data_IF_908372292517
#
_entry.id   IF_908372292517
#
_cell.length_a   1.000
_cell.length_b   1.000
_cell.length_c   1.000
_cell.angle_alpha   90.00
_cell.angle_beta   90.00
_cell.angle_gamma   90.00
#
_symmetry.space_group_name_H-M   'P 1'
#
loop_
_entity.id
_entity.type
_entity.pdbx_description
1 polymer ?
#
# COMPACT_ATOMS: atom_id res chain seq x y z
N UNK A 1 -14.34 -14.23 -0.72
CA UNK A 1 -13.48 -14.19 0.30
C UNK A 1 -14.08 -12.59 0.55
N UNK A 2 -13.92 -12.14 1.98
CA UNK A 2 -14.31 -10.89 2.29
C UNK A 2 -13.22 -9.78 1.84
N UNK A 3 -13.41 -8.69 0.79
CA UNK A 3 -12.15 -7.74 0.94
C UNK A 3 -11.77 -6.85 1.67
N UNK A 4 -10.53 -7.09 2.32
CA UNK A 4 -9.74 -6.08 2.95
C UNK A 4 -10.47 -4.43 2.99
N UNK A 5 -10.88 -3.59 3.59
CA UNK A 5 -10.32 -1.97 3.77
C UNK A 5 -9.35 -1.24 3.44
N UNK A 6 -9.70 -0.53 2.21
CA UNK A 6 -8.06 -0.34 2.24
C UNK A 6 -8.18 1.17 3.49
N UNK A 7 -6.99 1.07 4.10
CA UNK A 7 -6.80 1.83 5.15
C UNK A 7 -6.58 3.70 4.49
N UNK A 8 -6.99 4.48 4.90
CA UNK A 8 -6.61 5.76 4.64
C UNK A 8 -5.50 6.61 5.70
N UNK A 9 -4.75 6.96 5.50
CA UNK A 9 -3.58 7.96 6.46
C UNK A 9 -3.64 9.17 5.69
N UNK A 10 -4.10 9.95 6.76
CA UNK A 10 -4.10 11.78 6.40
C UNK A 10 -2.68 12.00 6.33
N UNK A 11 -2.02 12.46 5.33
CA UNK A 11 -0.86 12.74 5.21
C UNK A 11 -0.07 11.31 4.88
N UNK A 12 -0.58 10.30 4.65
CA UNK A 12 0.40 8.96 4.46
C UNK A 12 0.64 8.65 2.99
N UNK A 13 1.91 8.23 3.29
CA UNK A 13 2.74 7.77 1.95
C UNK A 13 2.67 6.11 1.65
N UNK A 14 2.48 5.93 0.48
CA UNK A 14 1.62 4.61 -0.44
C UNK A 14 2.80 4.42 -0.93
N UNK A 15 3.44 3.34 -1.55
CA UNK A 15 3.52 2.43 -2.91
C UNK A 15 2.50 2.17 -3.28
N UNK A 16 2.01 2.24 -4.53
CA UNK A 16 0.57 1.56 -5.13
C UNK A 16 1.06 0.97 -6.43
N UNK A 17 0.62 0.12 -6.86
CA UNK A 17 0.69 -0.33 -8.09
C UNK A 17 -0.78 -1.52 -8.71
N UNK A 18 -0.63 -1.34 -9.51
CA UNK A 18 -1.73 -2.62 -10.26
C UNK A 18 -0.70 -3.33 -12.00
N UNK A 19 -1.44 -4.65 -11.97
CA UNK A 19 -0.87 -4.79 -13.10
C UNK A 19 -2.44 -5.19 -14.54
N UNK A 20 -2.17 -5.16 -15.62
CA UNK A 20 -2.98 -5.30 -16.47
C UNK A 20 -3.59 -6.71 -16.24
N UNK A 21 -4.76 -7.15 -16.66
CA UNK A 21 -5.67 -8.99 -16.85
C UNK A 21 -4.16 -9.12 -17.89
N UNK A 22 -4.28 -10.84 -17.20
CA UNK A 22 -3.46 -11.69 -18.19
C UNK A 22 -2.24 -11.32 -19.07
N UNK A 23 -1.46 -10.00 -18.31
CA UNK A 23 -0.29 -9.84 -18.64
C UNK A 23 -0.25 -8.94 -19.41
N UNK A 24 -1.07 -8.10 -20.13
CA UNK A 24 -0.80 -7.82 -21.57
C UNK A 24 -0.46 -5.98 -21.45
N UNK A 25 0.45 -5.88 -22.57
CA UNK A 25 1.19 -5.09 -22.24
C UNK A 25 0.73 -4.06 -23.01
N UNK A 26 -0.12 -3.32 -22.07
CA UNK A 26 -1.02 -2.71 -22.89
C UNK A 26 0.12 -1.00 -22.28
N UNK A 27 1.22 -0.51 -21.62
CA UNK A 27 2.03 0.44 -21.52
C UNK A 27 3.14 0.00 -22.77
N UNK A 28 3.47 -0.85 -23.87
CA UNK A 28 4.49 -1.10 -24.87
C UNK A 28 3.82 -0.18 -25.72
N UNK A 29 2.50 0.17 -25.88
CA UNK A 29 2.03 1.47 -26.74
C UNK A 29 2.15 2.30 -26.26
N UNK A 30 2.95 3.67 -26.63
CA UNK A 30 3.53 4.66 -25.79
C UNK A 30 2.18 5.88 -25.87
N UNK A 31 1.18 5.65 -26.84
CA UNK A 31 0.25 6.32 -26.81
C UNK A 31 -0.82 6.46 -25.82
N UNK A 32 -0.99 4.73 -25.49
CA UNK A 32 -1.63 4.27 -24.23
C UNK A 32 -0.93 4.84 -22.77
N UNK A 33 0.57 4.65 -22.92
CA UNK A 33 1.10 5.29 -21.48
C UNK A 33 1.28 6.80 -21.38
N UNK A 34 0.68 7.89 -22.54
CA UNK A 34 0.93 9.37 -22.34
C UNK A 34 -0.83 9.22 -21.83
N UNK A 35 -2.13 8.14 -22.52
CA UNK A 35 -2.89 8.63 -21.73
C UNK A 35 -2.92 8.37 -20.37
N UNK A 36 -2.59 7.05 -19.68
CA UNK A 36 -2.68 7.17 -18.23
C UNK A 36 -1.77 8.52 -17.47
N UNK A 37 -0.90 8.64 -18.66
CA UNK A 37 0.25 9.76 -17.62
C UNK A 37 -0.70 11.25 -17.33
N UNK A 38 -1.41 11.31 -18.49
CA UNK A 38 -2.16 12.66 -18.49
C UNK A 38 -2.95 12.41 -17.66
N UNK A 39 -3.97 11.53 -17.14
CA UNK A 39 -4.97 11.11 -16.24
C UNK A 39 -4.29 11.54 -14.79
N UNK A 40 -3.23 10.83 -14.46
CA UNK A 40 -2.24 10.53 -13.24
C UNK A 40 -1.66 11.86 -13.17
N UNK A 41 -1.62 13.10 -13.84
CA UNK A 41 -1.32 13.82 -14.07
C UNK A 41 -2.25 14.82 -13.58
N UNK A 42 -3.90 14.64 -14.31
CA UNK A 42 -4.61 15.51 -13.62
C UNK A 42 -5.36 14.94 -12.33
N UNK A 43 -5.64 14.12 -11.80
CA UNK A 43 -6.07 13.71 -10.53
C UNK A 43 -4.68 14.09 -9.14
N UNK A 44 -3.19 14.31 -9.68
CA UNK A 44 -2.26 15.01 -8.90
C UNK A 44 -2.53 15.73 -8.35
N UNK A 45 -2.91 16.81 -9.50
CA UNK A 45 -3.99 18.31 -9.44
C UNK A 45 -4.55 18.30 -8.84
N UNK A 46 -5.75 17.61 -9.25
CA UNK A 46 -7.28 17.55 -8.33
C UNK A 46 -6.98 17.27 -6.73
N UNK A 47 -6.22 16.18 -6.82
CA UNK A 47 -6.58 15.40 -5.16
C UNK A 47 -5.09 15.95 -4.41
N UNK A 48 -4.36 17.32 -4.70
CA UNK A 48 -3.38 17.48 -4.40
C UNK A 48 -2.38 16.42 -3.51
N UNK A 49 -2.00 15.27 -4.62
CA UNK A 49 -0.89 13.98 -4.29
C UNK A 49 0.51 14.91 -4.72
N UNK A 50 1.51 14.05 -3.74
CA UNK A 50 2.88 14.40 -3.96
C UNK A 50 3.15 13.11 -4.27
N UNK A 51 4.01 13.49 -5.78
CA UNK A 51 4.51 11.89 -6.01
C UNK A 51 5.78 12.17 -5.96
N UNK A 52 6.54 10.76 -5.54
CA UNK A 52 7.62 10.73 -4.68
C UNK A 52 8.68 9.72 -5.99
N UNK A 53 8.38 9.32 -6.68
CA UNK A 53 8.18 8.08 -7.80
C UNK A 53 7.37 7.07 -8.54
N UNK A 54 7.40 6.90 -9.60
CA UNK A 54 7.10 6.54 -10.55
C UNK A 54 7.13 5.70 -11.91
N UNK A 55 6.91 4.77 -12.55
CA UNK A 55 7.10 4.27 -13.90
C UNK A 55 6.22 3.24 -14.19
N UNK A 56 5.91 2.95 -15.48
CA UNK A 56 5.10 2.40 -16.20
C UNK A 56 5.64 1.20 -16.79
N UNK A 57 5.69 0.47 -16.37
CA UNK A 57 6.30 -1.33 -17.26
C UNK A 57 5.43 -1.65 -18.73
N UNK A 58 5.41 -2.12 -19.18
CA UNK A 58 4.46 -2.67 -20.09
C UNK A 58 3.50 -3.12 -19.66
N UNK A 59 2.99 -3.83 -18.64
CA UNK A 59 2.15 -4.07 -18.22
C UNK A 59 1.58 -4.29 -16.81
N UNK A 60 2.46 -3.17 -15.98
CA UNK A 60 2.04 -2.73 -14.88
C UNK A 60 2.67 -1.25 -14.28
N UNK A 61 2.62 -1.27 -13.06
CA UNK A 61 2.82 0.24 -13.05
C UNK A 61 2.88 0.24 -11.44
N UNK A 62 4.30 1.03 -11.10
CA UNK A 62 4.66 1.41 -9.41
C UNK A 62 4.40 2.83 -9.23
N UNK A 63 3.98 3.39 -8.19
CA UNK A 63 3.30 4.85 -7.73
C UNK A 63 4.20 4.76 -6.02
N UNK A 64 4.94 5.48 -6.07
CA UNK A 64 4.88 6.44 -4.42
C UNK A 64 4.70 7.60 -4.54
N UNK A 65 3.56 7.69 -3.71
CA UNK A 65 2.54 9.03 -3.56
C UNK A 65 2.28 9.57 -1.53
N UNK A 66 1.93 10.71 -1.66
CA UNK A 66 1.55 10.76 -0.63
C UNK A 66 -0.16 11.74 -0.84
N UNK A 67 -1.34 11.57 0.03
CA UNK A 67 -2.03 11.68 -0.36
C UNK A 67 -2.52 12.56 1.24
N UNK A 68 -3.10 14.04 1.38
CA UNK A 68 -2.98 14.55 2.25
C UNK A 68 -4.19 14.37 2.84
N UNK A 69 -5.44 15.38 2.21
CA UNK A 69 -6.86 15.20 3.18
C UNK A 69 -7.76 14.15 1.81
N UNK A 70 -7.63 13.57 0.76
CA UNK A 70 -8.78 13.33 -0.17
C UNK A 70 -7.75 11.46 -0.21
N UNK A 71 -8.55 10.35 0.07
CA UNK A 71 -8.20 9.29 -0.01
C UNK A 71 -7.99 8.60 -1.46
N UNK A 72 -7.00 8.10 -1.60
CA UNK A 72 -6.39 7.42 -2.41
C UNK A 72 -7.10 6.76 -3.59
N UNK A 73 -8.00 5.94 -2.52
CA UNK A 73 -8.85 5.03 -3.48
C UNK A 73 -9.89 6.08 -4.30
N UNK A 74 -10.02 7.42 -4.14
CA UNK A 74 -10.82 7.65 -4.87
C UNK A 74 -9.82 8.40 -6.40
N UNK A 75 -9.38 9.21 -5.89
CA UNK A 75 -8.28 8.87 -7.47
C UNK A 75 -7.50 7.86 -7.89
N UNK A 76 -7.74 6.58 -7.65
CA UNK A 76 -7.41 5.06 -8.42
C UNK A 76 -8.81 4.97 -8.52
N UNK A 77 -9.94 5.36 -8.37
CA UNK A 77 -10.54 4.73 -8.63
C UNK A 77 -11.04 5.45 -10.09
N UNK A 78 -11.00 6.40 -10.30
CA UNK A 78 -11.10 7.85 -11.51
C UNK A 78 -9.98 7.22 -12.42
N UNK A 79 -9.16 7.36 -12.14
CA UNK A 79 -7.74 6.71 -12.74
C UNK A 79 -7.66 5.71 -13.49
N UNK A 80 -7.27 4.26 -12.98
CA UNK A 80 -8.07 3.05 -13.94
C UNK A 80 -9.58 3.26 -14.53
N UNK A 81 -10.54 3.79 -14.04
CA UNK A 81 -11.58 3.46 -14.50
C UNK A 81 -12.18 4.32 -15.64
N UNK A 82 -11.40 5.51 -15.79
CA UNK A 82 -11.69 6.48 -16.99
C UNK A 82 -10.10 5.98 -18.01
N UNK A 83 -9.10 5.67 -18.10
CA UNK A 83 -8.14 5.12 -18.44
C UNK A 83 -9.19 3.64 -18.92
N UNK A 84 -9.49 2.26 -18.44
CA UNK A 84 -10.21 1.38 -18.82
C UNK A 84 -11.18 1.50 -19.79
N UNK A 85 -12.33 2.71 -19.25
CA UNK A 85 -13.41 2.59 -20.64
C UNK A 85 -12.65 3.61 -21.85
N UNK A 86 -11.44 4.58 -21.64
CA UNK A 86 -11.11 5.23 -23.10
C UNK A 86 -10.27 3.52 -23.64
N UNK A 87 -9.98 3.06 -23.30
CA UNK A 87 -8.82 1.69 -23.88
C UNK A 87 -9.96 0.75 -24.34
N UNK A 88 -10.56 0.17 -23.71
CA UNK A 88 -11.85 -0.36 -24.19
C UNK A 88 -12.76 0.06 -25.51
N UNK A 89 -13.26 1.70 -25.01
CA UNK A 89 -13.83 2.28 -26.58
C UNK A 89 -12.90 1.97 -27.52
N UNK A 90 -11.70 2.22 -27.84
CA UNK A 90 -10.83 2.56 -28.81
C UNK A 90 -10.65 1.65 -29.49
N UNK A 91 -10.70 -0.09 -28.83
CA UNK A 91 -10.48 -1.20 -29.16
C UNK A 91 -11.62 -2.16 -29.46
N UNK A 92 -12.81 -1.63 -29.42
CA UNK A 92 -14.01 -2.35 -29.25
C UNK A 92 -14.32 -3.65 -28.30
N UNK A 93 -13.82 -3.47 -27.12
CA UNK A 93 -13.33 -4.65 -25.96
C UNK A 93 -14.33 -4.26 -24.80
N UNK A 94 -14.48 -5.51 -24.35
CA UNK A 94 -15.27 -5.59 -23.42
C UNK A 94 -14.52 -6.41 -21.87
N UNK A 95 -14.92 -5.92 -20.89
CA UNK A 95 -14.34 -6.74 -19.51
C UNK A 95 -13.49 -6.24 -18.70
N UNK A 96 -12.52 -6.74 -17.77
CA UNK A 96 -12.36 -6.08 -16.96
C UNK A 96 -10.60 -5.56 -17.57
N UNK A 97 -9.83 -5.07 -17.60
CA UNK A 97 -8.58 -4.25 -18.29
C UNK A 97 -7.47 -5.10 -16.90
N UNK A 98 -7.70 -4.17 -15.59
CA UNK A 98 -6.99 -4.49 -14.52
C UNK A 98 -7.14 -5.97 -14.19
N UNK A 99 -5.68 -6.94 -13.83
CA UNK A 99 -6.21 -7.83 -12.90
C UNK A 99 -6.72 -7.94 -11.89
N UNK A 100 -6.70 -7.10 -10.87
CA UNK A 100 -7.43 -6.43 -9.66
C UNK A 100 -7.67 -5.34 -9.12
N UNK A 101 -8.38 -5.09 -8.42
CA UNK A 101 -8.27 -3.33 -7.87
C UNK A 101 -6.66 -3.25 -7.64
N UNK A 102 -6.21 -1.96 -7.90
CA UNK A 102 -4.46 -1.66 -7.49
C UNK A 102 -4.66 -2.07 -5.69
N UNK A 103 -3.01 -2.65 -5.41
CA UNK A 103 -2.49 -2.13 -4.33
C UNK A 103 -1.90 -1.45 -3.77
N UNK A 104 -2.15 -1.14 -2.34
CA UNK A 104 -1.16 0.06 -1.91
C UNK A 104 -0.85 -0.24 -0.29
N UNK A 105 0.47 -0.01 -0.51
CA UNK A 105 1.30 -0.13 1.16
C UNK A 105 1.46 1.02 1.64
N UNK A 106 1.48 1.05 2.87
CA UNK A 106 1.81 2.24 3.62
C UNK A 106 2.84 2.14 3.75
N UNK A 107 3.86 3.52 3.58
CA UNK A 107 5.06 3.79 3.88
C UNK A 107 5.69 4.21 5.30
N UNK A 108 5.75 3.94 6.60
CA UNK A 108 5.90 4.44 7.51
C UNK A 108 7.45 4.87 7.92
N UNK A 109 8.24 4.53 7.39
CA UNK A 109 9.90 4.84 7.40
C UNK A 109 10.69 5.71 6.81
N UNK A 110 10.76 7.02 6.85
CA UNK A 110 11.86 7.09 5.91
C UNK A 110 12.89 6.98 5.05
N UNK A 111 13.73 5.55 5.87
CA UNK A 111 14.65 4.44 5.18
C UNK A 111 13.93 3.71 4.33
N UNK A 112 13.07 3.44 4.52
CA UNK A 112 11.65 2.64 3.56
C UNK A 112 11.15 3.29 2.27
N UNK A 113 10.93 5.02 2.63
CA UNK A 113 10.52 5.49 1.18
C UNK A 113 11.78 5.64 0.62
N UNK A 114 13.14 5.88 0.39
CA UNK A 114 14.02 5.85 -0.24
C UNK A 114 14.82 4.51 -0.94
N UNK A 115 13.89 3.08 -0.25
CA UNK A 115 14.31 2.09 -0.84
C UNK A 115 12.93 2.11 -2.01
N UNK A 116 11.54 1.97 -1.44
CA UNK A 116 10.67 2.42 -2.73
C UNK A 116 11.03 2.75 -3.41
N UNK A 117 11.50 3.89 -3.46
CA UNK A 117 11.70 4.95 -4.79
C UNK A 117 12.56 4.74 -5.41
N UNK A 118 14.12 4.16 -4.86
CA UNK A 118 15.41 3.05 -6.19
C UNK A 118 14.54 2.22 -6.62
N UNK A 119 13.71 1.10 -5.71
CA UNK A 119 13.07 -0.03 -6.46
C UNK A 119 12.10 0.19 -7.75
N UNK A 120 10.99 1.47 -7.39
CA UNK A 120 10.32 2.05 -8.46
C UNK A 120 11.35 2.20 -10.00
N UNK A 121 12.20 3.13 -9.36
CA UNK A 121 13.13 3.54 -10.31
C UNK A 121 14.26 2.79 -11.20
N UNK A 122 14.66 1.76 -10.37
CA UNK A 122 15.41 0.67 -10.89
C UNK A 122 14.01 -0.43 -11.66
N UNK A 123 13.37 -0.42 -11.60
CA UNK A 123 12.35 -1.43 -12.29
C UNK A 123 12.33 -2.04 -13.68
N UNK A 124 12.71 -0.81 -14.69
CA UNK A 124 12.71 -1.07 -16.45
C UNK A 124 14.17 -1.78 -16.34
N UNK A 125 15.28 -1.74 -15.23
CA UNK A 125 16.70 -2.48 -15.58
C UNK A 125 16.40 -3.78 -14.89
N UNK A 126 15.73 -4.19 -13.74
CA UNK A 126 15.35 -5.47 -13.30
C UNK A 126 14.16 -6.23 -13.82
N UNK A 127 13.12 -5.62 -14.76
CA UNK A 127 12.52 -6.13 -15.55
C UNK A 127 13.57 -6.32 -16.77
N UNK A 128 14.39 -5.86 -17.60
CA UNK A 128 15.12 -6.12 -18.23
C UNK A 128 14.77 -5.30 -20.18
N UNK A 129 13.80 -4.45 -19.45
CA UNK A 129 13.38 -3.31 -20.39
C UNK A 129 14.85 -2.27 -20.94
N UNK A 130 15.58 -1.89 -20.30
CA UNK A 130 16.31 -0.72 -20.60
C UNK A 130 17.56 -1.38 -19.60
N UNK A 131 19.21 -0.70 -20.45
CA UNK A 131 20.12 -1.12 -19.75
C UNK A 131 20.61 -0.33 -18.82
N UNK A 132 19.85 1.19 -18.66
CA UNK A 132 19.76 2.28 -17.45
C UNK A 132 18.58 2.59 -16.96
N UNK A 133 18.65 2.95 -16.08
CA UNK A 133 17.00 3.77 -15.90
C UNK A 133 16.98 4.67 -16.36
N UNK A 134 17.29 5.88 -16.88
CA UNK A 134 17.44 6.82 -17.58
C UNK A 134 16.72 6.81 -19.26
N UNK A 135 17.35 5.60 -19.57
CA UNK A 135 16.97 5.18 -20.90
C UNK A 135 15.24 5.04 -21.17
N UNK A 136 14.61 4.92 -20.15
CA UNK A 136 13.32 4.29 -20.04
C UNK A 136 12.56 5.23 -19.44
N UNK A 137 11.56 5.49 -20.77
CA UNK A 137 11.18 6.66 -21.41
C UNK A 137 9.82 7.47 -19.51
N UNK A 138 9.43 5.84 -19.70
CA UNK A 138 8.22 6.49 -18.78
C UNK A 138 8.51 6.45 -17.15
N UNK A 139 9.36 7.39 -16.79
CA UNK A 139 10.07 7.05 -15.31
C UNK A 139 10.03 8.21 -15.10
N UNK A 140 9.87 8.57 -13.56
CA UNK A 140 10.20 9.87 -12.59
C UNK A 140 11.74 9.76 -12.64
N UNK A 141 12.21 8.68 -12.62
CA UNK A 141 14.27 8.94 -12.80
C UNK A 141 14.75 9.52 -13.87
N UNK A 142 13.96 9.53 -14.99
CA UNK A 142 13.72 10.07 -15.83
C UNK A 142 13.76 11.48 -16.04
N UNK A 143 12.67 11.80 -15.54
CA UNK A 143 12.15 13.52 -15.23
C UNK A 143 13.26 14.17 -14.21
N UNK A 144 13.84 13.50 -13.09
CA UNK A 144 14.97 13.92 -12.17
C UNK A 144 16.62 13.77 -12.99
N UNK A 145 16.39 12.72 -13.75
CA UNK A 145 17.96 12.71 -14.53
C UNK A 145 18.21 14.01 -15.85
N UNK A 146 17.68 13.92 -16.61
CA UNK A 146 16.94 14.79 -17.54
C UNK A 146 16.89 16.16 -17.82
N UNK A 147 16.38 16.75 -15.94
CA UNK A 147 15.74 18.19 -15.43
C UNK A 147 14.64 18.73 -16.50
N UNK A 148 13.50 18.02 -16.43
CA UNK A 148 12.10 17.76 -17.69
C UNK A 148 11.44 19.04 -16.97
N UNK A 149 10.82 20.32 -17.98
CA UNK A 149 10.25 21.23 -17.56
C UNK A 149 8.99 21.07 -16.54
N UNK A 150 8.12 20.20 -16.75
CA UNK A 150 6.94 19.85 -16.47
C UNK A 150 7.05 18.37 -15.63
N UNK A 151 8.00 18.14 -14.68
CA UNK A 151 7.67 16.69 -14.17
C UNK A 151 6.86 16.09 -13.77
N UNK A 152 6.03 14.73 -13.50
CA UNK A 152 5.31 14.22 -12.56
C UNK A 152 5.67 14.23 -11.19
N UNK A 153 6.85 13.91 -10.89
CA UNK A 153 7.36 13.87 -9.80
C UNK A 153 7.10 14.96 -9.46
N UNK A 154 7.45 15.08 -8.02
CA UNK A 154 7.90 16.46 -7.04
C UNK A 154 9.02 16.13 -6.82
N UNK A 155 10.16 16.77 -7.34
CA UNK A 155 11.32 16.17 -7.27
C UNK A 155 12.50 16.82 -5.94
N UNK A 156 11.86 17.95 -5.78
CA UNK A 156 12.70 18.16 -4.24
C UNK A 156 11.65 17.07 -3.18
N UNK A 157 10.94 17.13 -3.24
CA UNK A 157 10.51 16.27 -2.28
C UNK A 157 10.67 14.50 -2.29
N UNK A 158 11.07 14.04 -3.28
CA UNK A 158 11.51 13.33 -3.59
C UNK A 158 13.40 12.56 -3.09
N UNK A 159 14.17 13.83 -3.65
CA UNK A 159 15.13 14.20 -3.34
C UNK A 159 15.79 14.47 -1.86
N UNK A 160 14.62 15.05 -1.31
CA UNK A 160 14.93 15.63 0.17
C UNK A 160 14.88 14.27 1.75
N UNK A 161 14.61 12.64 0.38
CA UNK A 161 14.67 11.67 1.14
C UNK A 161 15.83 11.34 1.39
N UNK A 162 17.03 11.37 0.54
CA UNK A 162 18.37 11.05 0.24
C UNK A 162 19.43 12.24 1.10
N UNK A 163 19.05 13.21 1.71
CA UNK A 163 20.22 14.40 2.24
C UNK A 163 19.21 15.10 2.76
N UNK A 164 20.36 16.22 3.42
CA UNK A 164 19.43 17.29 3.91
C UNK A 164 19.40 18.63 3.19
N UNK A 165 20.65 18.68 2.04
CA UNK A 165 20.16 19.73 1.10
C UNK A 165 20.03 18.80 -0.47
N UNK A 166 19.28 19.99 -1.09
CA UNK A 166 19.00 18.85 -2.77
C UNK A 166 20.27 18.98 -3.33
N UNK A 167 21.33 19.62 -2.84
CA UNK A 167 22.73 19.09 -3.90
C UNK A 167 23.06 17.80 -3.49
N UNK A 168 23.23 17.40 -2.46
CA UNK A 168 23.83 16.29 -1.63
C UNK A 168 22.74 15.12 -1.62
N UNK A 169 21.70 15.26 -1.39
CA UNK A 169 20.62 14.35 -2.00
C UNK A 169 20.18 14.15 -3.55
N UNK A 170 20.81 14.91 -4.03
CA UNK A 170 20.55 14.43 -5.61
C UNK A 170 22.10 14.11 -5.50
N UNK A 171 23.20 14.15 -5.08
CA UNK A 171 24.84 13.31 -5.52
C UNK A 171 24.30 11.76 -4.97
N UNK A 172 24.12 11.45 -3.63
CA UNK A 172 23.04 10.21 -3.11
C UNK A 172 22.03 9.62 -4.26
N UNK A 173 21.17 10.38 -4.06
CA UNK A 173 20.24 9.84 -4.58
C UNK A 173 20.60 8.96 -6.28
N UNK A 174 21.86 9.67 -6.91
CA UNK A 174 22.16 9.21 -8.06
C UNK A 174 23.14 7.64 -8.16
N UNK A 175 24.02 8.24 -6.86
CA UNK A 175 24.76 7.44 -6.33
C UNK A 175 24.17 5.91 -6.25
N UNK A 176 23.28 5.91 -4.92
CA UNK A 176 22.21 4.65 -5.01
C UNK A 176 21.67 3.99 -6.56
N UNK A 177 21.09 4.68 -7.00
CA UNK A 177 20.80 4.11 -8.56
C UNK A 177 22.07 3.85 -9.56
N UNK A 178 23.06 4.09 -9.30
CA UNK A 178 24.29 3.48 -9.97
C UNK A 178 24.64 2.59 -9.02
N UNK A 179 24.50 2.03 -7.69
CA UNK A 179 25.00 1.19 -7.06
C UNK A 179 23.79 0.00 -7.73
N UNK A 180 22.40 0.51 -7.29
CA UNK A 180 21.31 -0.29 -7.74
C UNK A 180 21.77 -1.35 -9.20
N UNK A 181 22.03 -0.71 -10.06
CA UNK A 181 22.49 -1.09 -11.34
C UNK A 181 23.82 -1.71 -11.74
N UNK A 182 24.62 -1.76 -10.90
CA UNK A 182 25.73 -2.57 -10.92
C UNK A 182 25.28 -4.24 -9.84
N UNK A 183 24.85 -4.26 -8.94
CA UNK A 183 24.29 -5.06 -8.81
C UNK A 183 23.27 -5.81 -9.24
N UNK A 184 22.27 -5.56 -9.92
CA UNK A 184 21.37 -6.16 -10.94
C UNK A 184 22.31 -6.26 -12.00
N UNK A 185 23.35 -5.94 -12.91
CA UNK A 185 24.30 -6.20 -13.66
C UNK A 185 25.13 -7.61 -13.28
N UNK A 186 25.16 -7.45 -12.26
CA UNK A 186 26.22 -8.89 -11.82
C UNK A 186 25.35 -10.24 -11.32
N UNK A 187 24.32 -10.31 -11.73
CA UNK A 187 23.57 -11.80 -11.90
C UNK A 187 22.51 -11.57 -13.04
N UNK A 188 23.55 -12.34 -13.73
CA UNK A 188 23.16 -13.05 -14.75
C UNK A 188 22.15 -14.17 -14.93
N UNK A 189 20.91 -13.78 -15.49
CA UNK A 189 19.90 -15.03 -15.04
C UNK A 189 19.02 -15.39 -13.93
N UNK A 190 19.42 -14.25 -13.47
CA UNK A 190 18.15 -14.39 -12.13
C UNK A 190 16.80 -13.50 -12.58
N UNK A 191 15.47 -14.17 -12.82
CA UNK A 191 13.55 -13.64 -12.82
C UNK A 191 13.98 -12.19 -12.33
N UNK A 192 12.62 -11.41 -12.46
CA UNK A 192 12.58 -10.33 -11.80
C UNK A 192 12.63 -10.36 -10.69
N UNK A 193 12.68 -11.19 -10.20
CA UNK A 193 12.56 -11.04 -8.60
C UNK A 193 14.04 -10.77 -7.89
N UNK A 194 14.97 -10.55 -8.54
CA UNK A 194 16.10 -10.09 -7.90
C UNK A 194 16.34 -9.25 -7.00
N UNK A 195 15.69 -7.81 -7.51
CA UNK A 195 14.95 -6.61 -6.75
C UNK A 195 14.54 -7.10 -5.80
N UNK A 196 13.95 -7.95 -5.60
CA UNK A 196 13.30 -8.29 -4.14
C UNK A 196 14.52 -8.46 -2.93
N UNK A 197 15.52 -9.29 -3.56
CA UNK A 197 16.49 -9.55 -2.40
C UNK A 197 17.73 -8.43 -1.95
N UNK A 198 17.45 -7.55 -3.31
CA UNK A 198 18.50 -6.31 -2.95
C UNK A 198 17.92 -4.80 -1.82
N UNK A 199 16.62 -4.99 -1.65
CA UNK A 199 15.40 -4.10 -1.42
C UNK A 199 14.79 -4.74 0.15
N UNK A 200 15.42 -6.34 0.36
CA UNK A 200 15.10 -6.40 1.72
C UNK A 200 15.80 -5.83 2.38
N UNK A 201 15.22 -5.73 3.65
CA UNK A 201 15.04 -6.47 4.65
C UNK A 201 13.53 -6.80 4.86
N UNK A 202 12.67 -6.88 3.67
CA UNK A 202 11.36 -7.32 4.47
C UNK A 202 10.88 -8.16 2.57
N UNK A 203 10.15 -9.68 2.75
CA UNK A 203 9.51 -10.26 1.70
C UNK A 203 9.03 -9.27 1.13
N UNK A 204 8.32 -7.93 1.71
CA UNK A 204 7.36 -7.04 1.49
C UNK A 204 6.72 -6.67 0.18
N UNK A 205 7.58 -6.83 -0.39
CA UNK A 205 7.57 -5.77 -1.74
C UNK A 205 7.60 -7.58 -3.28
N UNK A 206 6.52 -8.50 -2.94
CA UNK A 206 6.04 -9.69 -3.90
C UNK A 206 4.89 -9.43 -4.14
N UNK A 207 4.51 -9.30 -5.72
CA UNK A 207 3.70 -8.64 -6.51
C UNK A 207 2.19 -9.96 -6.20
N UNK A 208 2.88 -11.27 -5.63
CA UNK A 208 1.66 -12.32 -5.56
C UNK A 208 1.40 -13.26 -4.39
N UNK A 209 2.15 -12.66 -3.51
CA UNK A 209 1.48 -12.99 -1.98
C UNK A 209 0.24 -12.47 -1.68
N UNK A 210 -0.45 -13.39 -1.25
CA UNK A 210 -1.51 -12.51 -0.53
C UNK A 210 -0.83 -12.08 0.70
N UNK A 211 -0.20 -11.04 1.04
CA UNK A 211 0.32 -10.64 1.73
C UNK A 211 0.10 -10.16 3.19
N UNK A 212 1.05 -10.57 4.17
CA UNK A 212 0.84 -10.35 5.48
C UNK A 212 -0.25 -9.39 5.45
N UNK A 213 -1.40 -9.68 6.88
CA UNK A 213 -2.12 -8.18 7.01
C UNK A 213 -1.38 -7.41 7.33
N UNK A 214 -1.15 -6.28 6.41
CA UNK A 214 -0.58 -5.28 7.04
C UNK A 214 -1.72 -3.92 7.99
N UNK A 215 -1.34 -3.67 8.94
CA UNK A 215 -2.21 -2.34 9.50
C UNK A 215 -2.01 -1.27 9.54
N UNK A 216 -3.26 -0.48 9.61
CA UNK A 216 -3.10 0.86 9.05
C UNK A 216 -2.29 1.52 9.43
N UNK A 217 -0.82 1.44 9.91
CA UNK A 217 0.26 2.13 10.20
C UNK A 217 1.51 1.02 9.71
N UNK A 218 0.79 0.34 8.23
CA UNK A 218 2.35 -0.53 7.28
C UNK A 218 2.94 -1.61 8.47
N UNK A 219 2.50 -1.90 9.43
CA UNK A 219 3.31 -2.99 10.47
C UNK A 219 3.04 -4.15 10.11
N UNK A 220 4.04 -5.12 10.02
CA UNK A 220 3.26 -6.50 9.31
C UNK A 220 2.64 -6.95 10.30
N UNK A 221 1.47 -8.10 10.25
CA UNK A 221 1.25 -8.80 11.01
C UNK A 221 1.68 -10.04 10.37
N UNK A 222 2.04 -10.93 11.51
CA UNK A 222 2.48 -11.97 11.43
C UNK A 222 1.92 -13.38 11.07
N UNK A 223 1.76 -13.81 9.94
CA UNK A 223 0.84 -15.21 9.25
C UNK A 223 0.97 -16.07 10.21
N UNK A 224 1.39 -16.03 11.26
CA UNK A 224 1.48 -17.32 12.38
C UNK A 224 0.68 -17.23 13.33
N UNK A 225 -0.91 -16.82 12.98
CA UNK A 225 -1.53 -16.72 14.51
C UNK A 225 -2.59 -17.43 14.55
N UNK A 226 -3.32 -18.21 15.52
CA UNK A 226 -4.08 -19.93 15.35
C UNK A 226 -5.27 -19.43 14.59
N UNK A 227 -5.92 -20.28 14.13
CA UNK A 227 -6.98 -20.23 13.31
C UNK A 227 -8.09 -20.32 13.94
N UNK A 228 -8.29 -18.79 14.96
CA UNK A 228 -9.54 -18.97 15.47
C UNK A 228 -11.09 -18.79 14.82
N UNK A 229 -12.34 -19.13 15.50
CA UNK A 229 -13.46 -18.59 14.45
C UNK A 229 -13.86 -16.95 15.40
N UNK A 230 -14.40 -16.39 14.72
CA UNK A 230 -15.33 -14.87 15.69
C UNK A 230 -15.59 -14.91 16.14
N UNK A 231 -15.89 -15.99 16.86
CA UNK A 231 -16.63 -16.34 18.61
C UNK A 231 -15.49 -16.76 19.54
N UNK A 232 -14.37 -17.76 19.09
CA UNK A 232 -13.33 -17.84 19.97
C UNK A 232 -12.26 -16.43 20.04
N UNK A 233 -12.33 -15.88 19.12
CA UNK A 233 -10.97 -14.37 19.18
C UNK A 233 -12.12 -13.38 20.07
N UNK A 234 -13.12 -13.43 19.73
CA UNK A 234 -14.11 -12.26 20.68
C UNK A 234 -13.78 -12.55 22.36
N UNK A 235 -13.76 -13.87 22.36
CA UNK A 235 -13.95 -14.53 23.89
C UNK A 235 -12.10 -14.10 24.40
N UNK A 236 -11.47 -14.91 23.60
CA UNK A 236 -10.32 -14.52 24.17
C UNK A 236 -9.99 -12.72 24.26
N UNK A 237 -10.35 -12.00 23.26
CA UNK A 237 -10.04 -10.66 23.20
C UNK A 237 -10.74 -9.69 24.93
N UNK A 238 -12.10 -10.63 24.87
CA UNK A 238 -12.52 -9.92 26.25
C UNK A 238 -11.94 -10.57 27.56
N UNK A 239 -11.15 -11.56 27.56
CA UNK A 239 -10.59 -11.90 28.71
C UNK A 239 -9.19 -11.08 28.98
N UNK A 240 -8.63 -10.55 27.76
CA UNK A 240 -6.97 -9.98 27.67
C UNK A 240 -7.80 -8.70 28.11
N UNK A 241 -9.15 -7.99 27.99
CA UNK A 241 -9.37 -6.84 27.78
C UNK A 241 -9.91 -6.33 29.53
N UNK A 242 -10.67 -7.89 29.86
CA UNK A 242 -11.12 -7.45 31.40
C UNK A 242 -12.70 -7.29 31.32
N UNK A 243 -13.07 -8.01 29.71
CA UNK A 243 -14.99 -7.26 30.12
C UNK A 243 -15.64 -8.47 29.80
N UNK A 244 -16.66 -9.13 29.99
CA UNK A 244 -17.70 -10.13 30.03
C UNK A 244 -17.69 -10.06 28.15
N UNK A 245 -18.00 -10.96 27.59
CA UNK A 245 -18.12 -11.23 26.31
C UNK A 245 -19.29 -10.52 26.14
N UNK A 246 -20.63 -10.90 27.09
CA UNK A 246 -21.88 -10.22 26.63
C UNK A 246 -22.18 -8.71 26.48
N UNK A 247 -21.12 -8.44 27.43
CA UNK A 247 -20.48 -6.62 27.14
C UNK A 247 -20.13 -6.14 26.06
N UNK A 248 -19.09 -7.52 25.33
CA UNK A 248 -18.77 -6.65 23.99
C UNK A 248 -19.84 -6.67 22.82
N UNK A 249 -20.47 -7.79 23.16
CA UNK A 249 -21.31 -7.94 22.04
C UNK A 249 -22.58 -7.17 22.34
N UNK A 250 -22.89 -6.57 23.49
CA UNK A 250 -24.33 -5.71 23.85
C UNK A 250 -24.31 -4.59 23.17
N UNK A 251 -25.68 -3.92 23.42
CA UNK A 251 -25.30 -2.80 22.41
C UNK A 251 -24.96 -1.56 23.91
N UNK A 252 -23.89 -1.30 24.33
CA UNK A 252 -24.13 -0.32 25.30
C UNK A 252 -22.95 0.38 24.44
N UNK A 253 -23.03 1.61 24.79
CA UNK A 253 -22.67 2.80 24.33
C UNK A 253 -21.43 3.80 25.37
N UNK A 254 -21.52 2.83 26.28
CA UNK A 254 -20.07 3.50 27.87
C UNK A 254 -19.15 3.52 26.65
N UNK A 255 -18.25 4.70 26.82
CA UNK A 255 -17.19 5.00 26.18
C UNK A 255 -16.10 3.60 25.97
N UNK A 256 -15.76 2.96 27.18
CA UNK A 256 -14.77 1.98 27.61
C UNK A 256 -14.99 0.47 26.73
N UNK A 257 -16.65 0.20 26.80
CA UNK A 257 -17.00 -1.45 26.05
C UNK A 257 -17.26 -0.49 24.58
N UNK A 258 -17.13 0.94 24.18
CA UNK A 258 -17.23 1.00 22.21
C UNK A 258 -15.46 0.97 22.27
N UNK A 259 -14.61 1.40 23.21
CA UNK A 259 -13.18 0.96 22.46
C UNK A 259 -12.90 -0.35 22.59
N UNK A 260 -13.34 -0.82 23.71
CA UNK A 260 -13.25 -2.45 23.46
C UNK A 260 -13.49 -2.97 22.16
N UNK A 261 -14.62 -2.67 22.05
CA UNK A 261 -15.25 -3.18 20.31
C UNK A 261 -14.36 -2.89 19.30
N UNK A 262 -13.65 -1.52 19.00
CA UNK A 262 -13.14 -0.71 18.01
C UNK A 262 -11.59 -1.88 18.01
N UNK A 263 -10.80 -2.14 19.47
CA UNK A 263 -10.31 -2.68 19.48
C UNK A 263 -9.91 -4.21 18.48
N UNK A 264 -11.16 -5.12 19.32
CA UNK A 264 -11.79 -5.84 19.04
C UNK A 264 -11.41 -6.55 17.43
N UNK A 265 -12.69 -5.37 16.38
CA UNK A 265 -12.71 -5.77 15.35
C UNK A 265 -11.24 -5.04 14.72
N UNK A 266 -10.62 -4.33 14.95
CA UNK A 266 -10.01 -3.27 14.17
C UNK A 266 -8.42 -4.65 13.99
N UNK A 267 -8.41 -5.19 15.25
CA UNK A 267 -7.17 -6.40 15.14
C UNK A 267 -7.84 -7.68 14.45
N UNK A 268 -8.99 -7.99 14.88
CA UNK A 268 -9.72 -9.07 13.88
C UNK A 268 -9.65 -8.95 13.09
N UNK A 269 -9.73 -8.47 12.16
CA UNK A 269 -9.61 -7.84 10.92
C UNK A 269 -8.22 -7.68 9.94
N UNK A 270 -7.59 -6.86 10.65
CA UNK A 270 -6.09 -6.25 10.30
C UNK A 270 -4.67 -7.59 10.50
N UNK A 271 -5.09 -8.48 11.67
CA UNK A 271 -3.85 -9.46 11.88
C UNK A 271 -4.53 -10.78 12.43
N UNK A 272 -5.76 -10.76 12.34
CA UNK A 272 -6.13 -12.35 13.03
C UNK A 272 -7.42 -12.85 11.85
N UNK A 273 -6.92 -12.43 10.56
CA UNK A 273 -7.76 -13.19 9.51
C UNK A 273 -9.52 -12.82 9.38
N UNK A 274 -9.96 -12.33 10.43
CA UNK A 274 -11.33 -12.57 10.45
C UNK A 274 -12.04 -11.71 9.70
N UNK A 275 -13.29 -11.92 9.16
CA UNK A 275 -13.80 -12.12 8.04
C UNK A 275 -15.09 -10.73 8.28
N UNK A 276 -15.38 -9.43 7.89
CA UNK A 276 -16.57 -8.80 8.25
C UNK A 276 -17.96 -9.59 8.27
N UNK A 277 -17.88 -10.52 7.79
CA UNK A 277 -19.49 -11.19 7.77
C UNK A 277 -19.29 -12.27 9.27
N UNK A 278 -18.27 -12.55 9.43
CA UNK A 278 -18.14 -13.57 11.19
C UNK A 278 -18.11 -12.44 12.30
N UNK A 279 -17.47 -11.34 11.91
CA UNK A 279 -17.36 -10.66 13.49
C UNK A 279 -19.12 -9.91 13.41
N UNK A 280 -19.52 -9.75 12.51
CA UNK A 280 -21.02 -9.11 12.32
C UNK A 280 -21.93 -9.94 13.11
N UNK A 281 -21.81 -11.33 12.63
CA UNK A 281 -22.30 -12.37 13.08
C UNK A 281 -22.22 -13.04 14.49
N UNK A 282 -20.81 -12.81 15.13
CA UNK A 282 -20.40 -13.15 16.47
C UNK A 282 -20.96 -11.97 17.16
N UNK A 283 -20.54 -10.53 16.75
CA UNK A 283 -21.19 -9.40 17.57
C UNK A 283 -22.62 -8.84 17.67
N UNK A 284 -23.55 -9.70 16.98
CA UNK A 284 -25.02 -9.87 16.52
C UNK A 284 -25.01 -8.64 16.04
N UNK A 285 -24.59 -7.48 14.70
CA UNK A 285 -24.28 -6.65 14.23
C UNK A 285 -24.42 -6.34 12.48
N UNK A 286 -25.06 -5.86 12.18
CA UNK A 286 -24.55 -5.41 10.34
C UNK A 286 -23.26 -4.83 10.09
N UNK A 287 -22.26 -5.88 8.56
CA UNK A 287 -21.67 -5.87 7.85
C UNK A 287 -21.09 -4.18 7.86
N UNK A 288 -21.98 -3.46 7.90
CA UNK A 288 -21.77 -2.09 7.77
C UNK A 288 -21.36 -1.21 9.12
N UNK A 289 -21.87 -2.00 10.44
CA UNK A 289 -21.35 -1.48 11.36
C UNK A 289 -20.42 -1.60 12.03
N UNK A 290 -19.83 -2.84 11.43
CA UNK A 290 -18.57 -3.88 11.52
C UNK A 290 -17.69 -2.92 11.24
N UNK A 291 -18.12 -2.28 10.01
CA UNK A 291 -17.01 -1.58 8.92
C UNK A 291 -16.57 -0.41 9.74
N UNK A 292 -17.81 0.60 10.40
CA UNK A 292 -17.68 1.62 11.00
C UNK A 292 -16.89 1.53 11.81
N UNK A 293 -17.28 0.09 12.48
CA UNK A 293 -16.29 0.34 14.32
C UNK A 293 -15.14 0.47 14.13
N UNK A 294 -14.55 -0.74 12.51
CA UNK A 294 -13.45 -0.58 12.62
C UNK A 294 -12.85 0.77 11.82
N UNK A 295 -13.22 1.53 10.94
CA UNK A 295 -12.66 3.15 10.84
C UNK A 295 -13.02 3.26 11.75
N UNK A 296 -13.43 4.08 12.80
CA UNK A 296 -13.27 4.77 13.92
C UNK A 296 -12.34 3.91 14.78
N UNK A 297 -11.66 2.83 14.88
CA UNK A 297 -10.75 2.22 15.89
C UNK A 297 -9.47 2.15 15.34
N UNK A 298 -9.62 2.56 13.11
CA UNK A 298 -8.29 2.59 12.58
C UNK A 298 -8.13 4.57 13.16
N UNK A 299 -9.17 5.35 13.14
CA UNK A 299 -9.06 6.64 13.40
C UNK A 299 -8.28 7.06 15.10
N UNK A 300 -8.91 6.14 15.35
CA UNK A 300 -8.50 6.47 17.23
C UNK A 300 -6.88 6.21 17.18
N UNK A 301 -6.85 5.14 16.43
CA UNK A 301 -5.14 4.66 16.44
C UNK A 301 -4.46 5.13 15.79
N UNK A 302 -4.74 6.19 15.20
CA UNK A 302 -3.81 6.93 14.44
C UNK A 302 -3.46 8.71 15.68
N UNK A 303 -4.36 9.07 15.69
CA UNK A 303 -4.85 10.49 17.08
C UNK A 303 -4.26 9.86 18.47
N UNK A 304 -4.32 8.96 18.98
CA UNK A 304 -4.16 8.27 20.35
C UNK A 304 -3.00 7.11 20.28
N UNK A 305 -1.59 7.69 21.17
CA UNK A 305 -1.28 6.31 21.20
C UNK A 305 -1.09 5.70 22.54
N UNK A 306 -2.22 5.82 23.36
CA UNK A 306 -2.48 5.20 24.98
C UNK A 306 -3.87 4.02 23.67
N UNK A 307 -4.30 3.95 23.17
CA UNK A 307 -4.76 3.19 22.15
C UNK A 307 -3.93 2.24 21.52
N UNK A 308 -2.91 2.95 20.90
CA UNK A 308 -1.63 2.00 20.02
C UNK A 308 -0.96 0.97 21.03
N UNK A 309 -0.82 1.16 22.29
CA UNK A 309 -0.35 0.64 23.28
C UNK A 309 -1.19 -0.37 23.54
N UNK A 310 -2.38 -0.18 24.09
CA UNK A 310 -3.47 -1.17 24.22
C UNK A 310 -4.39 -2.38 22.80
N UNK A 311 -3.84 -1.59 22.05
CA UNK A 311 -3.97 -2.40 20.46
C UNK A 311 -3.31 -3.58 20.26
N UNK A 312 -1.54 -2.87 20.34
CA UNK A 312 -0.45 -4.11 20.73
C UNK A 312 -0.39 -4.78 21.44
N UNK A 313 -0.83 -4.65 22.61
CA UNK A 313 -0.81 -5.36 24.27
C UNK A 313 -1.66 -6.71 23.86
N UNK A 314 -2.88 -6.12 23.34
CA UNK A 314 -3.73 -6.87 22.84
C UNK A 314 -3.34 -8.13 21.92
N UNK A 315 -3.05 -7.93 20.90
CA UNK A 315 -2.18 -8.40 19.91
C UNK A 315 -1.29 -9.77 20.50
N UNK A 316 -0.59 -8.90 21.28
CA UNK A 316 0.82 -10.06 21.99
C UNK A 316 0.23 -10.45 22.79
N UNK A 317 -0.83 -10.65 23.76
CA UNK A 317 -1.35 -11.38 24.99
C UNK A 317 -1.85 -12.50 24.12
N UNK A 318 -2.86 -12.19 23.04
CA UNK A 318 -3.12 -13.05 22.09
C UNK A 318 -2.50 -14.42 21.44
N UNK A 319 -0.96 -13.39 21.30
CA UNK A 319 0.24 -14.78 20.30
C UNK A 319 1.08 -15.38 20.85
N UNK A 320 0.63 -15.68 22.43
CA UNK A 320 1.89 -16.40 23.27
C UNK A 320 2.19 -16.04 24.81
N UNK A 321 1.84 -15.01 25.23
CA UNK A 321 1.78 -14.88 26.02
C UNK A 321 1.30 -16.07 27.65
N UNK A 322 2.35 -16.98 27.70
CA UNK A 322 1.93 -17.55 29.19
C UNK A 322 0.68 -17.11 30.18
N UNK A 323 -0.33 -17.43 30.00
CA UNK A 323 -1.16 -17.32 31.23
C UNK A 323 -1.61 -17.45 32.68
#
# INVERSE_FOLDING_TARGET
MPRNLRVFVEGGIYHVYNRFASGEPVFADPEEARDFIDLLRYIKKRDGWTIFAWVLMSNHYHLAIRSRSVPISRGFHYLQGRFSQRYNRGRNRTGALWQSRYHAKVINEQGYLDRVILYVHLNPVAGGLVGRPVDHVFSGHREIAKGVSNPIIDVDDCLLSFGQTLREARKNYLSSIRVGCRELGRTPGREPGSLRTWLQPDRDLAPDDEGPYIDALGRRTRPERDKLTAVEFIERCAAVLGFDVAEIVSRSRASNVVEARRLVVSLGRERWAQSTKALAAALGRSADTVTYIQREGIKQRLEDGEYVRRYEYLDEALTGGEW
#
